data_IF_887824885197
#
_entry.id   IF_887824885197
#
_cell.length_a   1.000
_cell.length_b   1.000
_cell.length_c   1.000
_cell.angle_alpha   90.00
_cell.angle_beta   90.00
_cell.angle_gamma   90.00
#
_symmetry.space_group_name_H-M   'P 1'
#
loop_
_entity.id
_entity.type
_entity.pdbx_description
1 polymer ?
#
# COMPACT_ATOMS: atom_id res chain seq x y z
N UNK A 1 -53.63 -22.24 35.92
CA UNK A 1 -52.94 -23.85 36.01
C UNK A 1 -52.51 -24.48 35.23
N UNK A 2 -51.81 -25.03 34.44
CA UNK A 2 -49.85 -24.84 34.79
C UNK A 2 -49.29 -26.04 33.60
N UNK A 3 -48.00 -25.21 33.61
CA UNK A 3 -47.24 -24.51 33.39
C UNK A 3 -46.04 -23.91 32.25
N UNK A 4 -45.38 -22.90 32.80
CA UNK A 4 -44.12 -22.50 31.49
C UNK A 4 -43.19 -23.65 31.80
N UNK A 5 -42.58 -24.32 30.79
CA UNK A 5 -41.38 -24.52 30.17
C UNK A 5 -40.42 -23.67 29.34
N UNK A 6 -39.43 -22.64 29.57
CA UNK A 6 -38.69 -22.22 28.15
C UNK A 6 -37.41 -23.17 28.00
N UNK A 7 -37.25 -22.86 26.69
CA UNK A 7 -36.11 -23.81 26.32
C UNK A 7 -35.48 -22.76 25.30
N UNK A 8 -33.98 -22.49 25.48
CA UNK A 8 -33.28 -21.03 24.85
C UNK A 8 -32.19 -21.07 23.47
N UNK A 9 -33.37 -20.21 22.73
CA UNK A 9 -33.18 -20.70 21.04
C UNK A 9 -31.92 -19.44 21.21
N UNK A 10 -30.69 -20.17 21.72
CA UNK A 10 -29.44 -19.35 20.95
C UNK A 10 -28.71 -19.66 19.76
N UNK A 11 -29.22 -19.23 18.89
CA UNK A 11 -29.43 -18.89 17.17
C UNK A 11 -28.82 -18.14 16.60
N UNK A 12 -27.78 -17.96 16.06
CA UNK A 12 -27.25 -16.77 15.13
C UNK A 12 -26.30 -16.43 15.05
N UNK A 13 -25.09 -16.88 15.75
CA UNK A 13 -23.75 -16.78 15.61
C UNK A 13 -23.74 -17.44 13.92
N UNK A 14 -23.32 -16.67 13.11
CA UNK A 14 -23.46 -16.89 11.74
C UNK A 14 -22.07 -18.08 11.93
N UNK A 15 -21.56 -18.85 11.03
CA UNK A 15 -20.61 -19.83 11.03
C UNK A 15 -19.64 -18.75 9.98
N UNK A 16 -18.13 -18.98 10.60
CA UNK A 16 -17.18 -18.20 10.31
C UNK A 16 -16.70 -18.89 8.46
N UNK A 17 -17.59 -17.83 7.44
CA UNK A 17 -16.94 -18.17 6.35
C UNK A 17 -15.92 -17.16 5.77
N UNK A 18 -14.65 -18.26 5.09
CA UNK A 18 -13.47 -17.34 5.28
C UNK A 18 -13.42 -16.55 3.28
N UNK A 19 -14.81 -16.77 3.27
CA UNK A 19 -14.98 -15.83 1.89
C UNK A 19 -14.31 -14.39 2.17
N UNK A 20 -14.16 -14.09 3.38
CA UNK A 20 -13.69 -12.55 3.23
C UNK A 20 -12.22 -12.19 2.72
N UNK A 21 -11.95 -13.13 1.73
CA UNK A 21 -10.36 -12.92 0.90
C UNK A 21 -10.76 -12.79 -0.54
N UNK A 22 -11.80 -12.95 -0.78
CA UNK A 22 -12.21 -12.83 -2.14
C UNK A 22 -12.73 -12.01 -2.81
N UNK A 23 -12.11 -11.31 -3.72
CA UNK A 23 -12.52 -10.09 -4.82
C UNK A 23 -13.84 -10.35 -5.53
N UNK A 24 -15.01 -10.58 -4.64
CA UNK A 24 -16.34 -10.75 -5.39
C UNK A 24 -17.54 -9.74 -5.19
N UNK A 25 -17.09 -8.00 -5.14
CA UNK A 25 -18.09 -7.15 -5.47
C UNK A 25 -19.84 -8.01 -5.53
N UNK A 26 -20.53 -7.67 -4.26
CA UNK A 26 -21.76 -7.38 -4.86
C UNK A 26 -22.26 -6.91 -6.02
N UNK A 27 -23.02 -7.31 -6.64
CA UNK A 27 -23.79 -6.94 -8.11
C UNK A 27 -24.68 -6.12 -7.69
N UNK A 28 -24.94 -5.07 -6.92
CA UNK A 28 -26.05 -4.30 -6.15
C UNK A 28 -26.39 -3.15 -7.99
N UNK A 29 -27.41 -4.11 -7.98
CA UNK A 29 -28.47 -3.25 -9.21
C UNK A 29 -28.56 -2.16 -8.83
N UNK A 30 -27.75 -1.18 -8.68
CA UNK A 30 -27.50 0.36 -8.44
C UNK A 30 -28.10 1.03 -9.92
N UNK A 31 -29.02 1.52 -10.63
CA UNK A 31 -28.88 2.56 -11.74
C UNK A 31 -28.03 3.08 -11.45
N UNK A 32 -27.36 3.57 -12.80
CA UNK A 32 -26.00 3.92 -12.93
C UNK A 32 -26.32 5.49 -12.57
N UNK A 33 -25.53 6.02 -11.57
CA UNK A 33 -25.67 7.50 -11.68
C UNK A 33 -25.14 8.13 -12.52
N UNK A 34 -26.19 8.71 -12.89
CA UNK A 34 -26.13 9.63 -14.36
C UNK A 34 -24.25 10.14 -14.10
N UNK A 35 -23.42 9.80 -14.58
CA UNK A 35 -22.22 10.74 -14.65
C UNK A 35 -22.29 12.49 -14.52
N UNK A 36 -22.15 13.11 -13.91
CA UNK A 36 -22.02 14.43 -13.82
C UNK A 36 -21.02 14.60 -15.17
N UNK A 37 -21.47 15.62 -16.14
CA UNK A 37 -20.97 16.75 -17.14
C UNK A 37 -19.69 16.65 -16.12
N UNK A 38 -18.65 16.58 -17.09
CA UNK A 38 -17.29 17.05 -16.59
C UNK A 38 -17.51 18.43 -15.91
N UNK A 39 -17.61 17.97 -14.38
CA UNK A 39 -17.36 19.23 -13.30
C UNK A 39 -16.21 19.68 -13.50
N UNK A 40 -15.85 21.14 -12.99
CA UNK A 40 -14.25 21.54 -12.72
C UNK A 40 -13.75 20.99 -11.61
N UNK A 41 -12.77 20.04 -12.12
CA UNK A 41 -12.20 19.35 -10.93
C UNK A 41 -10.48 20.29 -10.37
N UNK A 42 -10.60 21.45 -11.40
CA UNK A 42 -9.42 21.99 -10.83
C UNK A 42 -9.47 22.56 -9.06
N UNK A 43 -10.35 22.78 -8.59
CA UNK A 43 -10.24 23.24 -6.65
C UNK A 43 -10.33 21.64 -6.20
N UNK A 44 -10.39 20.49 -6.67
CA UNK A 44 -9.99 19.01 -6.47
C UNK A 44 -8.52 18.95 -6.56
N UNK A 45 -7.67 19.10 -7.51
CA UNK A 45 -6.33 18.82 -8.00
C UNK A 45 -5.61 19.72 -7.08
N UNK A 46 -5.74 21.13 -7.02
CA UNK A 46 -4.89 21.74 -6.19
C UNK A 46 -4.80 21.47 -4.52
N UNK A 47 -5.90 21.11 -4.18
CA UNK A 47 -5.91 20.11 -2.93
C UNK A 47 -4.49 18.85 -2.90
N UNK A 48 -4.28 18.88 -4.15
CA UNK A 48 -3.53 17.48 -4.00
C UNK A 48 -1.91 18.07 -4.97
N UNK A 49 -2.20 18.71 -5.93
CA UNK A 49 -1.02 19.48 -6.39
C UNK A 49 -0.08 19.54 -5.95
N UNK A 50 0.33 19.87 -4.12
CA UNK A 50 1.86 19.93 -3.81
C UNK A 50 2.11 18.65 -3.51
N UNK A 51 1.31 18.03 -3.25
CA UNK A 51 1.83 15.92 -3.42
C UNK A 51 2.12 15.53 -4.14
N UNK A 52 1.83 16.02 -5.25
CA UNK A 52 2.30 15.39 -6.43
C UNK A 52 3.24 15.73 -7.22
N UNK A 53 3.56 17.34 -7.21
CA UNK A 53 4.47 17.70 -7.60
C UNK A 53 5.83 17.51 -6.41
N UNK A 54 5.52 17.48 -5.23
CA UNK A 54 6.57 16.45 -4.56
C UNK A 54 6.75 15.01 -4.62
N UNK A 55 6.07 14.54 -5.07
CA UNK A 55 6.40 13.17 -5.09
C UNK A 55 6.97 13.11 -6.74
N UNK A 56 6.43 13.51 -7.59
CA UNK A 56 7.72 13.56 -9.02
C UNK A 56 9.11 14.07 -8.78
N UNK A 57 8.88 15.52 -8.34
CA UNK A 57 10.43 15.69 -7.55
C UNK A 57 11.27 15.26 -7.32
N UNK A 58 10.82 14.28 -6.30
CA UNK A 58 11.25 13.00 -5.35
C UNK A 58 11.96 12.00 -6.06
N UNK A 59 11.36 11.61 -7.25
CA UNK A 59 11.10 10.08 -8.79
C UNK A 59 12.08 10.88 -9.15
N UNK A 60 11.93 12.34 -9.62
CA UNK A 60 13.08 12.70 -11.15
C UNK A 60 14.61 13.02 -10.51
N UNK A 61 14.33 13.73 -9.22
CA UNK A 61 15.87 14.32 -8.88
C UNK A 61 16.43 13.90 -7.30
N UNK A 62 15.01 14.16 -6.93
CA UNK A 62 15.19 13.73 -4.81
C UNK A 62 15.86 13.05 -4.16
N UNK A 63 15.70 11.79 -4.82
CA UNK A 63 16.79 10.21 -4.70
C UNK A 63 18.01 10.27 -5.15
N UNK A 64 18.27 10.87 -6.23
CA UNK A 64 19.80 11.28 -6.40
C UNK A 64 20.84 11.96 -5.67
N UNK A 65 19.66 13.32 -5.34
CA UNK A 65 20.56 14.24 -4.26
C UNK A 65 20.61 14.05 -2.59
N UNK A 66 19.33 12.88 -2.58
CA UNK A 66 19.59 12.24 -0.97
C UNK A 66 20.86 10.88 -1.62
N UNK A 67 20.82 10.37 -2.48
CA UNK A 67 22.08 9.65 -2.30
C UNK A 67 23.37 10.30 -2.48
N UNK A 68 23.93 11.33 -2.85
CA UNK A 68 24.40 12.37 -3.13
C UNK A 68 24.87 12.86 -1.40
N UNK A 69 23.79 13.26 -0.73
CA UNK A 69 23.81 13.67 0.75
C UNK A 69 24.53 12.55 1.64
N UNK A 70 24.17 10.92 1.24
CA UNK A 70 25.27 10.05 2.23
C UNK A 70 26.47 10.20 2.15
N UNK A 71 27.00 10.26 3.33
CA UNK A 71 27.91 9.87 3.78
C UNK A 71 28.84 8.33 3.41
N UNK A 72 29.97 8.06 2.68
CA UNK A 72 30.20 7.20 2.47
C UNK A 72 30.95 6.34 3.66
N UNK A 73 30.98 5.07 4.04
CA UNK A 73 31.06 4.52 5.13
C UNK A 73 32.83 4.13 4.92
N UNK A 74 33.79 3.90 5.02
CA UNK A 74 34.84 3.99 5.20
C UNK A 74 35.54 2.71 6.71
N UNK A 75 35.97 1.96 6.12
CA UNK A 75 36.30 0.46 7.06
C UNK A 75 37.79 0.37 6.65
N UNK A 76 38.60 0.78 7.66
CA UNK A 76 40.10 0.57 7.45
C UNK A 76 40.67 -0.38 8.05
N UNK A 77 41.34 -1.46 7.77
CA UNK A 77 42.16 -2.60 8.06
C UNK A 77 43.32 -2.69 8.51
N UNK A 78 44.04 -1.73 9.56
CA UNK A 78 45.00 -1.86 10.22
C UNK A 78 46.06 -2.87 9.98
N UNK A 79 45.41 -4.51 10.00
CA UNK A 79 46.58 -5.52 9.42
C UNK A 79 46.61 -5.88 8.76
N UNK A 80 45.56 -5.69 7.37
CA UNK A 80 46.17 -5.67 6.12
C UNK A 80 46.50 -4.48 4.92
N UNK A 81 46.63 -3.33 5.85
CA UNK A 81 46.34 -1.75 5.26
C UNK A 81 45.67 -1.47 4.29
N UNK A 82 44.42 -2.34 4.13
CA UNK A 82 43.15 -1.83 3.09
C UNK A 82 41.85 -0.99 3.45
N UNK A 83 41.80 -0.58 2.71
CA UNK A 83 40.54 0.75 3.31
C UNK A 83 39.07 -0.44 2.10
N UNK A 84 38.00 -0.47 2.87
CA UNK A 84 36.83 -0.90 1.88
C UNK A 84 36.02 0.53 2.52
N UNK A 85 35.61 1.08 0.92
CA UNK A 85 34.64 1.90 1.28
C UNK A 85 32.99 2.01 0.68
N UNK A 86 32.10 2.08 1.24
CA UNK A 86 30.30 1.65 1.00
C UNK A 86 29.94 3.12 0.42
N UNK A 87 29.25 2.97 -0.63
CA UNK A 87 28.48 4.34 -0.97
C UNK A 87 26.95 3.88 -1.80
N UNK A 88 26.04 4.91 -2.02
CA UNK A 88 25.11 4.49 -2.32
C UNK A 88 25.40 5.77 -4.23
N UNK A 89 24.99 4.84 -5.51
CA UNK A 89 24.86 5.81 -6.46
C UNK A 89 23.76 4.89 -7.69
N UNK A 90 23.34 5.52 -8.16
CA UNK A 90 22.77 5.43 -9.09
C UNK A 90 21.27 4.53 -8.96
N UNK A 91 20.11 5.56 -7.92
CA UNK A 91 19.26 5.25 -7.74
C UNK A 91 18.07 4.90 -8.62
N UNK A 92 16.89 3.70 -8.63
CA UNK A 92 16.01 3.39 -9.71
C UNK A 92 14.95 3.16 -8.87
N UNK A 93 13.67 3.93 -9.24
CA UNK A 93 12.34 3.51 -9.46
C UNK A 93 12.08 2.62 -10.39
N UNK A 94 11.25 1.52 -9.59
CA UNK A 94 10.36 0.88 -10.66
C UNK A 94 8.87 0.91 -10.13
N UNK A 95 8.04 0.13 -11.26
CA UNK A 95 6.75 0.41 -11.49
C UNK A 95 6.15 -0.45 -10.47
N UNK A 96 5.21 -0.15 -9.71
CA UNK A 96 4.19 -1.15 -8.63
C UNK A 96 4.71 -2.43 -8.70
N UNK A 97 4.60 -3.08 -7.98
CA UNK A 97 4.63 -4.79 -8.28
C UNK A 97 3.21 -5.18 -7.18
N UNK A 98 2.68 -6.11 -7.97
CA UNK A 98 1.83 -7.00 -7.18
C UNK A 98 2.34 -7.41 -6.20
N UNK A 99 1.86 -7.26 -4.74
CA UNK A 99 2.54 -8.68 -4.02
C UNK A 99 2.32 -9.85 -4.31
N UNK A 100 3.26 -11.19 -4.51
CA UNK A 100 3.32 -12.30 -4.76
C UNK A 100 2.59 -13.16 -3.08
N UNK A 101 1.25 -13.41 -3.03
CA UNK A 101 1.29 -14.09 -1.75
C UNK A 101 2.34 -15.30 -1.34
N UNK A 102 2.33 -15.50 -0.30
CA UNK A 102 3.25 -16.03 -0.08
C UNK A 102 3.28 -18.05 -0.44
N UNK A 103 3.69 -18.53 -0.73
CA UNK A 103 3.57 -19.85 -1.21
C UNK A 103 2.87 -20.83 -0.92
N UNK A 104 1.68 -20.93 -0.87
CA UNK A 104 0.99 -22.47 0.00
C UNK A 104 1.72 -23.38 -0.65
N UNK A 105 2.67 -24.06 -0.75
CA UNK A 105 3.53 -25.43 -0.62
C UNK A 105 2.12 -26.30 -0.61
N UNK A 106 2.11 -26.69 -1.70
CA UNK A 106 1.03 -28.58 -1.56
C UNK A 106 2.12 -29.80 -1.59
#
# INVERSE_FOLDING_TARGET
MSQQKQEKQEDGKPPFNPQYFGIQQPKRNVKPRPTPAPEDLEPLRELFRHQIESFDYMADAGLSILFDSIKPVQIHDSFSNRTLKISFENPKLFPPMKDRPPFVLH
#
